data_IF_981668889368
#
_entry.id   IF_981668889368
#
_cell.length_a   1.000
_cell.length_b   1.000
_cell.length_c   1.000
_cell.angle_alpha   90.00
_cell.angle_beta   90.00
_cell.angle_gamma   90.00
#
_symmetry.space_group_name_H-M   'P 1'
#
loop_
_entity.id
_entity.type
_entity.pdbx_description
1 polymer ?
#
# COMPACT_ATOMS: atom_id res chain seq x y z
N UNK A 1 -15.15 6.88 7.63
CA UNK A 1 -13.75 8.00 6.93
C UNK A 1 -14.04 9.09 7.82
N UNK A 2 -12.86 9.28 8.57
CA UNK A 2 -12.96 10.75 9.32
C UNK A 2 -12.45 11.54 8.35
N UNK A 3 -12.93 13.26 8.78
CA UNK A 3 -12.89 14.02 7.52
C UNK A 3 -12.46 15.40 8.70
N UNK A 4 -10.79 16.05 8.92
CA UNK A 4 -10.48 16.93 9.41
C UNK A 4 -9.89 18.50 8.43
N UNK A 5 -9.84 19.42 9.42
CA UNK A 5 -9.84 20.20 8.40
C UNK A 5 -7.68 20.67 8.25
N UNK A 6 -7.65 21.37 7.46
CA UNK A 6 -6.45 21.67 7.30
C UNK A 6 -5.53 22.39 8.71
N UNK A 7 -6.50 23.25 8.94
CA UNK A 7 -6.37 23.83 10.36
C UNK A 7 -5.77 23.07 11.38
N UNK A 8 -7.13 21.91 11.69
CA UNK A 8 -7.26 21.16 12.74
C UNK A 8 -5.94 20.00 12.26
N UNK A 9 -5.23 19.59 11.17
CA UNK A 9 -3.74 18.77 11.00
C UNK A 9 -2.79 19.72 11.50
N UNK A 10 -2.76 20.97 11.30
CA UNK A 10 -1.38 22.10 11.55
C UNK A 10 -1.54 22.22 13.02
N UNK A 11 -2.98 22.13 13.35
CA UNK A 11 -2.89 22.45 15.35
C UNK A 11 -2.44 21.07 15.84
N UNK A 12 -2.49 19.68 15.89
CA UNK A 12 -2.74 18.59 16.24
C UNK A 12 -1.83 18.18 15.28
N UNK A 13 -0.96 17.44 14.83
CA UNK A 13 -0.56 16.62 13.85
C UNK A 13 -0.26 15.12 14.16
N UNK A 14 -0.12 15.13 15.57
CA UNK A 14 0.32 13.25 16.83
C UNK A 14 -1.62 13.28 16.21
N UNK A 15 -2.32 13.52 16.60
CA UNK A 15 -3.70 13.40 16.68
C UNK A 15 -3.91 13.41 15.89
N UNK A 16 -3.92 13.78 14.43
CA UNK A 16 -4.43 13.54 13.03
C UNK A 16 -3.66 12.00 12.88
N UNK A 17 -2.24 11.96 12.96
CA UNK A 17 -1.81 10.48 12.65
C UNK A 17 -2.16 9.30 13.51
N UNK A 18 -2.17 9.85 14.86
CA UNK A 18 -3.31 8.57 15.41
C UNK A 18 -4.62 8.48 15.11
N UNK A 19 -5.63 9.22 14.56
CA UNK A 19 -6.72 9.18 14.26
C UNK A 19 -6.58 8.38 12.38
N UNK A 20 -5.60 8.13 11.68
CA UNK A 20 -5.50 7.28 10.74
C UNK A 20 -4.77 6.28 10.91
N UNK A 21 -4.70 5.19 11.72
CA UNK A 21 -3.85 4.15 12.30
C UNK A 21 -4.84 2.90 11.42
N UNK A 22 -5.98 3.03 11.45
CA UNK A 22 -6.53 2.61 10.75
C UNK A 22 -7.33 2.80 9.47
N UNK A 23 -7.76 3.80 9.81
CA UNK A 23 -8.56 4.25 8.09
C UNK A 23 -7.86 5.41 7.63
N UNK A 24 -7.78 5.56 6.57
CA UNK A 24 -7.34 7.05 5.93
C UNK A 24 -7.89 8.54 6.71
N UNK A 25 -7.73 9.53 6.47
CA UNK A 25 -8.20 10.98 7.48
C UNK A 25 -8.60 11.37 6.72
N UNK A 26 -9.21 12.03 5.61
CA UNK A 26 -9.44 13.35 4.57
C UNK A 26 -8.99 14.64 5.39
N UNK A 27 -8.34 14.95 4.82
CA UNK A 27 -7.94 16.58 4.79
C UNK A 27 -8.71 17.83 4.11
N UNK A 28 -9.36 18.58 4.53
CA UNK A 28 -10.18 19.48 3.73
C UNK A 28 -9.45 20.95 3.80
N UNK A 29 -9.60 21.28 2.67
CA UNK A 29 -9.66 22.86 2.89
C UNK A 29 -10.43 23.46 1.78
N UNK A 30 -11.27 24.85 2.40
CA UNK A 30 -11.97 25.52 1.81
C UNK A 30 -13.04 24.55 1.76
N UNK A 31 -13.23 23.36 2.25
CA UNK A 31 -14.63 22.06 2.50
C UNK A 31 -14.40 21.59 1.25
N UNK A 32 -13.30 21.61 0.88
CA UNK A 32 -12.36 20.45 -0.60
C UNK A 32 -11.33 19.46 -0.26
N UNK A 33 -11.98 18.23 -0.59
CA UNK A 33 -10.55 16.88 0.04
C UNK A 33 -9.46 17.30 -0.50
N UNK A 34 -8.38 17.74 0.13
CA UNK A 34 -7.08 18.06 -1.03
C UNK A 34 -6.14 16.70 -0.87
N UNK A 35 -6.27 15.83 0.45
CA UNK A 35 -5.31 14.96 0.82
C UNK A 35 -6.13 13.67 1.45
N UNK A 36 -5.50 12.81 1.56
CA UNK A 36 -5.66 11.40 2.66
C UNK A 36 -4.08 11.19 3.40
N UNK A 37 -4.22 11.52 4.96
CA UNK A 37 -3.47 11.05 5.48
C UNK A 37 -3.60 9.38 6.03
N UNK A 38 -2.65 9.08 5.94
CA UNK A 38 -2.71 7.49 5.90
C UNK A 38 -1.57 6.99 6.87
N UNK A 39 -2.00 6.15 8.17
CA UNK A 39 -1.25 5.47 8.40
C UNK A 39 0.32 4.76 8.01
N UNK A 40 1.79 4.68 8.36
CA UNK A 40 2.25 3.91 8.19
C UNK A 40 1.72 2.01 7.83
N UNK A 41 1.35 2.18 8.93
CA UNK A 41 0.90 0.18 8.86
C UNK A 41 -0.36 0.00 7.86
N UNK A 42 -0.81 1.01 7.87
CA UNK A 42 -2.14 0.57 6.81
C UNK A 42 -1.72 1.26 5.49
N UNK A 43 -0.67 1.97 5.11
CA UNK A 43 0.39 1.86 4.04
C UNK A 43 0.84 0.96 3.37
N UNK A 44 1.65 0.54 4.35
CA UNK A 44 2.53 -0.64 4.20
C UNK A 44 1.46 -1.87 3.48
N UNK A 45 0.12 -2.51 4.70
CA UNK A 45 -0.70 -3.01 4.26
C UNK A 45 -1.16 -3.00 2.61
N UNK A 46 -1.86 -1.68 2.55
CA UNK A 46 -2.03 -1.25 1.17
C UNK A 46 -1.38 -1.60 -0.19
N UNK A 47 0.28 -1.69 0.01
CA UNK A 47 1.20 -1.68 -0.89
C UNK A 47 1.11 -3.25 -0.80
N UNK A 48 1.20 -3.68 -0.27
CA UNK A 48 1.63 -5.26 0.31
C UNK A 48 0.78 -6.28 -0.73
N UNK A 49 -0.83 -5.40 -0.75
CA UNK A 49 -1.43 -5.88 -0.93
C UNK A 49 -2.02 -5.95 -2.57
N UNK A 50 -1.41 -4.73 -2.99
CA UNK A 50 -1.42 -4.04 -4.47
C UNK A 50 0.20 -5.26 -4.93
N UNK A 51 1.03 -5.05 -4.59
CA UNK A 51 1.94 -6.36 -4.88
C UNK A 51 1.29 -6.99 -5.42
N UNK A 52 0.85 -8.31 -4.31
CA UNK A 52 0.16 -9.28 -4.76
C UNK A 52 -1.19 -9.36 -5.23
N UNK A 53 -1.54 -8.53 -6.04
CA UNK A 53 -2.20 -8.61 -7.02
C UNK A 53 -2.03 -8.27 -8.70
N UNK A 54 -0.43 -7.85 -8.27
CA UNK A 54 0.50 -7.78 -9.60
C UNK A 54 1.07 -8.82 -9.80
N UNK A 55 1.36 -9.61 -8.82
CA UNK A 55 2.36 -10.63 -8.57
C UNK A 55 1.03 -12.05 -9.37
N UNK A 56 0.02 -12.02 -9.18
CA UNK A 56 -0.73 -13.26 -9.14
C UNK A 56 -1.10 -12.80 -10.87
N UNK A 57 -1.70 -11.54 -10.92
CA UNK A 57 -1.58 -11.31 -12.63
C UNK A 57 -0.57 -11.54 -13.66
N UNK A 58 0.88 -11.34 -13.16
CA UNK A 58 1.78 -12.29 -13.38
C UNK A 58 1.93 -13.62 -14.30
N UNK A 59 1.46 -14.27 -12.71
CA UNK A 59 1.09 -15.63 -12.74
C UNK A 59 0.06 -16.44 -13.72
N UNK A 60 -0.62 -15.61 -13.59
CA UNK A 60 -2.04 -16.07 -14.59
C UNK A 60 -1.93 -16.03 -16.13
N UNK A 61 -0.71 -14.75 -16.53
CA UNK A 61 0.03 -14.53 -17.62
C UNK A 61 1.08 -15.20 -18.30
N UNK A 62 1.61 -16.11 -17.22
CA UNK A 62 3.15 -16.87 -17.47
C UNK A 62 2.46 -17.58 -18.73
N UNK A 63 3.21 -17.67 -19.76
CA UNK A 63 3.60 -18.74 -21.14
C UNK A 63 4.01 -20.06 -20.42
N UNK A 64 3.39 -20.85 -20.00
CA UNK A 64 3.80 -22.04 -19.11
C UNK A 64 4.42 -22.87 -20.47
N UNK A 65 4.79 -22.64 -21.52
CA UNK A 65 5.90 -23.17 -22.39
C UNK A 65 7.88 -22.94 -22.41
N UNK A 66 7.86 -21.89 -21.46
CA UNK A 66 8.99 -21.45 -20.84
C UNK A 66 9.47 -21.61 -19.61
N UNK A 67 8.95 -22.77 -19.16
CA UNK A 67 9.07 -23.28 -17.79
C UNK A 67 10.61 -24.13 -17.62
N UNK A 68 11.06 -23.46 -16.53
CA UNK A 68 12.18 -24.56 -16.04
C UNK A 68 11.82 -25.09 -14.92
N UNK A 69 12.90 -26.62 -14.67
CA UNK A 69 12.66 -27.15 -13.30
C UNK A 69 13.18 -26.54 -12.34
N UNK A 70 12.52 -26.30 -11.10
CA UNK A 70 13.75 -25.66 -10.00
C UNK A 70 15.10 -26.31 -9.39
N UNK A 71 14.55 -27.57 -9.46
CA UNK A 71 15.90 -28.14 -9.31
C UNK A 71 17.31 -28.06 -10.11
N UNK A 72 16.81 -28.05 -11.39
CA UNK A 72 18.00 -27.85 -12.69
C UNK A 72 18.84 -26.71 -12.33
N UNK A 73 18.06 -25.70 -11.83
CA UNK A 73 17.74 -24.31 -12.01
C UNK A 73 19.03 -24.06 -10.58
N UNK A 74 18.36 -24.38 -9.31
CA UNK A 74 19.20 -24.80 -8.47
C UNK A 74 20.39 -25.20 -8.53
N UNK A 75 21.18 -25.79 -8.92
CA UNK A 75 21.82 -27.05 -9.45
C UNK A 75 23.09 -26.07 -10.37
N UNK A 76 22.29 -25.47 -11.37
CA UNK A 76 23.14 -23.93 -11.74
C UNK A 76 23.77 -23.04 -11.01
N UNK A 77 23.27 -22.81 -9.72
CA UNK A 77 23.25 -21.67 -8.93
C UNK A 77 24.51 -22.45 -7.95
N UNK A 78 24.59 -23.37 -7.56
CA UNK A 78 25.03 -24.71 -6.92
C UNK A 78 24.77 -24.30 -5.49
N UNK A 79 23.07 -24.37 -5.35
CA UNK A 79 22.51 -24.17 -4.24
C UNK A 79 22.36 -25.83 -3.67
#
# INVERSE_FOLDING_TARGET
MTTISITNLKMNPALAIASAQDFPVAIQNRNDTEAYLIGKGLFEKMILYLEDIEDKKTIKNINMSDKRNFEDFASELGL
#
